data_IF_660832098901
#
_entry.id   IF_660832098901
#
_cell.length_a   1.000
_cell.length_b   1.000
_cell.length_c   1.000
_cell.angle_alpha   90.00
_cell.angle_beta   90.00
_cell.angle_gamma   90.00
#
_symmetry.space_group_name_H-M   'P 1'
#
loop_
_entity.id
_entity.type
_entity.pdbx_description
1 polymer ?
#
# COMPACT_ATOMS: atom_id res chain seq x y z
N UNK A 1 0.72 67.28 18.20
CA UNK A 1 0.01 66.90 19.30
C UNK A 1 -0.43 65.26 18.76
N UNK A 2 -0.49 64.08 19.03
CA UNK A 2 -1.11 62.64 18.92
C UNK A 2 -0.38 61.91 17.69
N UNK A 3 0.54 61.37 17.89
CA UNK A 3 0.70 60.30 17.33
C UNK A 3 -0.43 59.24 17.09
N UNK A 4 -0.52 58.37 15.52
CA UNK A 4 -1.19 57.10 15.91
C UNK A 4 -0.82 56.20 14.87
N UNK A 5 0.37 55.13 14.69
CA UNK A 5 0.57 53.91 13.61
C UNK A 5 -0.59 53.10 14.07
N UNK A 6 -0.91 52.16 12.80
CA UNK A 6 -0.37 50.82 12.70
C UNK A 6 -1.41 50.57 11.59
N UNK A 7 0.00 49.39 10.83
CA UNK A 7 -0.74 48.57 9.31
C UNK A 7 -1.75 47.41 10.08
N UNK A 8 -2.35 47.03 9.50
CA UNK A 8 -1.60 45.82 8.99
C UNK A 8 -3.19 44.97 8.13
N UNK A 9 -2.87 44.78 6.52
CA UNK A 9 -3.92 44.07 5.88
C UNK A 9 -3.24 42.98 6.16
N UNK A 10 -4.63 41.87 6.89
CA UNK A 10 -4.50 40.39 7.20
C UNK A 10 -5.97 39.89 5.92
N UNK A 11 -4.80 39.49 5.10
CA UNK A 11 -5.26 38.66 3.71
C UNK A 11 -6.46 37.33 4.39
N UNK A 12 -7.81 37.80 4.13
CA UNK A 12 -8.63 36.49 4.13
C UNK A 12 -7.84 35.34 3.73
N UNK A 13 -8.09 34.37 4.72
CA UNK A 13 -8.04 32.80 4.68
C UNK A 13 -9.10 32.74 3.71
N UNK A 14 -8.70 31.76 2.73
CA UNK A 14 -9.82 31.31 1.69
C UNK A 14 -9.83 29.48 2.19
N UNK A 15 -11.15 28.78 3.03
CA UNK A 15 -11.21 27.72 3.19
C UNK A 15 -11.07 26.74 2.66
N UNK A 16 -9.79 25.60 2.55
CA UNK A 16 -9.33 24.75 2.16
C UNK A 16 -10.49 23.30 2.18
N UNK A 17 -12.00 23.31 2.02
CA UNK A 17 -12.83 21.95 1.74
C UNK A 17 -12.48 21.68 0.37
N UNK A 18 -11.69 20.69 -0.03
CA UNK A 18 -11.97 18.97 -0.65
C UNK A 18 -10.86 18.33 -1.35
N UNK A 19 -10.64 17.72 -0.31
CA UNK A 19 -9.60 16.74 -0.71
C UNK A 19 -9.73 15.12 -0.05
N UNK A 20 -10.35 14.30 -0.77
CA UNK A 20 -10.97 12.83 -0.44
C UNK A 20 -9.49 11.94 0.27
N UNK A 21 -9.93 11.87 1.51
CA UNK A 21 -8.96 10.77 2.16
C UNK A 21 -8.55 11.71 3.76
N UNK A 22 -9.05 12.90 3.81
CA UNK A 22 -8.95 13.46 5.54
C UNK A 22 -9.68 12.90 6.42
N UNK A 23 -9.25 12.62 7.60
CA UNK A 23 -9.70 11.46 8.44
C UNK A 23 -11.14 12.13 9.04
N UNK A 24 -12.58 11.94 9.11
CA UNK A 24 -13.63 12.75 9.65
C UNK A 24 -13.69 13.14 11.06
N UNK A 25 -13.41 14.17 11.40
CA UNK A 25 -12.68 14.38 12.38
C UNK A 25 -13.89 13.84 13.88
N UNK A 26 -13.53 12.99 14.67
CA UNK A 26 -13.82 12.12 15.70
C UNK A 26 -14.91 11.15 15.54
N UNK A 27 -14.75 10.14 14.71
CA UNK A 27 -15.04 8.74 14.79
C UNK A 27 -14.13 7.68 15.54
N UNK A 28 -14.84 6.96 16.23
CA UNK A 28 -13.79 5.59 16.30
C UNK A 28 -13.20 5.12 15.57
N UNK A 29 -12.03 4.13 16.03
CA UNK A 29 -11.48 3.30 15.03
C UNK A 29 -11.35 1.33 15.79
N UNK A 30 -10.48 0.62 15.27
CA UNK A 30 -10.28 -0.54 15.43
C UNK A 30 -8.80 -1.36 14.61
N UNK A 31 -8.14 -1.55 15.65
CA UNK A 31 -6.79 -1.24 15.32
C UNK A 31 -6.23 -2.86 15.54
N UNK A 32 -5.22 -3.30 14.47
CA UNK A 32 -4.91 -4.73 14.46
C UNK A 32 -3.76 -4.50 15.94
N UNK A 33 -3.87 -5.32 17.33
CA UNK A 33 -3.42 -5.44 17.82
C UNK A 33 -1.98 -6.54 18.18
N UNK A 34 -2.75 -7.35 17.43
CA UNK A 34 -1.82 -8.98 17.29
C UNK A 34 -2.69 -9.95 15.99
N UNK A 35 -1.59 -10.45 15.74
CA UNK A 35 -2.08 -11.22 14.33
C UNK A 35 -1.35 -11.02 12.89
N UNK A 36 -1.70 -11.54 11.90
CA UNK A 36 -1.47 -11.29 10.90
C UNK A 36 -2.69 -9.97 10.37
N UNK A 37 -1.66 -9.07 9.94
CA UNK A 37 -2.09 -7.60 9.55
C UNK A 37 -1.87 -6.40 10.79
N UNK A 38 -1.19 -6.50 11.75
CA UNK A 38 -0.38 -5.57 12.64
C UNK A 38 -0.58 -4.14 12.40
N UNK A 39 -1.06 -3.73 13.12
CA UNK A 39 -1.10 -2.32 13.17
C UNK A 39 -2.35 -1.74 11.52
N UNK A 40 -3.07 -2.74 11.12
CA UNK A 40 -4.11 -2.39 9.88
C UNK A 40 -5.60 -1.50 10.77
N UNK A 41 -6.23 -0.87 10.45
CA UNK A 41 -7.42 -0.18 11.33
C UNK A 41 -8.18 0.41 10.20
N UNK A 42 -9.55 0.18 10.62
CA UNK A 42 -10.87 0.93 9.96
C UNK A 42 -11.41 1.54 10.49
N UNK A 43 -12.05 3.18 10.24
CA UNK A 43 -12.56 3.73 10.46
C UNK A 43 -13.84 3.54 10.92
N UNK A 44 -14.80 3.81 12.41
CA UNK A 44 -16.27 3.49 12.30
C UNK A 44 -16.87 4.63 12.18
N UNK A 45 -17.57 5.21 10.78
CA UNK A 45 -18.11 6.24 10.49
C UNK A 45 -19.50 6.50 10.43
N UNK A 46 -20.29 6.63 9.83
CA UNK A 46 -21.64 6.10 9.79
C UNK A 46 -21.76 4.89 9.34
N UNK A 47 -21.51 4.49 8.59
CA UNK A 47 -21.36 2.75 8.22
C UNK A 47 -20.76 2.29 8.53
N UNK A 48 -21.82 0.59 9.20
CA UNK A 48 -21.53 -0.16 10.19
C UNK A 48 -19.54 -1.11 9.05
N UNK A 49 -18.88 -1.20 10.05
CA UNK A 49 -17.95 -1.97 9.80
C UNK A 49 -18.08 -3.33 9.57
N UNK A 50 -17.79 -3.97 8.88
CA UNK A 50 -17.46 -5.34 8.79
C UNK A 50 -16.67 -5.44 8.70
N UNK A 51 -15.65 -6.59 9.84
CA UNK A 51 -14.26 -6.96 9.72
C UNK A 51 -14.56 -9.04 9.44
N UNK A 52 -13.27 -9.28 8.47
CA UNK A 52 -13.26 -10.71 7.99
C UNK A 52 -12.41 -10.82 7.02
N UNK A 53 -12.06 -12.29 6.87
CA UNK A 53 -11.10 -12.69 6.17
C UNK A 53 -11.03 -12.29 4.27
N UNK A 54 -12.63 -12.06 4.47
CA UNK A 54 -12.93 -11.82 2.92
C UNK A 54 -12.32 -10.44 2.43
N UNK A 55 -12.15 -10.09 0.75
CA UNK A 55 -11.33 -9.03 0.22
C UNK A 55 -12.87 -8.16 0.18
N UNK A 56 -13.95 -8.63 0.73
CA UNK A 56 -15.29 -7.96 0.40
C UNK A 56 -15.72 -7.14 1.79
N UNK A 57 -15.15 -7.65 2.78
CA UNK A 57 -15.06 -6.42 4.34
C UNK A 57 -14.40 -5.49 4.68
N UNK A 58 -14.73 -4.22 4.95
CA UNK A 58 -13.86 -3.31 5.57
C UNK A 58 -12.86 -2.94 5.77
N UNK A 59 -12.73 -4.05 6.63
CA UNK A 59 -11.53 -4.75 7.26
C UNK A 59 -11.01 -6.38 6.57
N UNK A 60 -10.40 -6.19 5.65
CA UNK A 60 -9.94 -7.63 5.00
C UNK A 60 -8.38 -8.00 6.40
N UNK A 61 -8.79 -9.58 7.11
CA UNK A 61 -7.77 -9.77 7.66
C UNK A 61 -7.63 -10.79 7.46
N UNK A 62 -6.89 -11.50 6.45
CA UNK A 62 -6.50 -12.72 5.51
C UNK A 62 -5.90 -13.80 6.10
N UNK A 63 -6.55 -14.11 8.00
CA UNK A 63 -5.82 -14.93 8.11
C UNK A 63 -7.08 -16.22 8.53
N UNK A 64 -6.37 -17.39 8.36
CA UNK A 64 -7.35 -18.65 8.36
C UNK A 64 -8.13 -19.04 9.36
N UNK A 65 -7.90 -18.31 10.93
CA UNK A 65 -9.10 -18.00 12.28
C UNK A 65 -9.91 -17.23 12.06
N UNK A 66 -10.20 -16.69 10.94
CA UNK A 66 -11.05 -15.50 10.40
C UNK A 66 -12.20 -15.95 9.74
N UNK A 67 -12.84 -16.01 9.94
CA UNK A 67 -14.56 -16.63 9.16
C UNK A 67 -14.43 -15.09 8.14
N UNK A 68 -15.16 -15.34 6.74
CA UNK A 68 -14.81 -14.73 5.59
C UNK A 68 -15.80 -13.21 6.03
N UNK A 69 -16.68 -12.99 6.48
CA UNK A 69 -17.43 -12.65 7.32
C UNK A 69 -17.53 -13.12 9.00
N UNK A 70 -16.41 -11.99 9.86
CA UNK A 70 -16.38 -12.70 11.16
C UNK A 70 -17.72 -11.28 12.49
N UNK A 71 -17.33 -10.62 12.32
CA UNK A 71 -18.04 -9.50 12.67
C UNK A 71 -18.22 -8.44 12.18
N UNK A 72 -19.78 -7.56 12.65
CA UNK A 72 -19.75 -6.36 12.43
C UNK A 72 -19.15 -5.12 13.57
N UNK A 73 -19.14 -3.90 13.19
CA UNK A 73 -18.79 -2.92 14.40
C UNK A 73 -19.78 -1.74 14.17
N UNK A 74 -20.80 -1.23 14.54
CA UNK A 74 -21.55 -0.28 14.27
C UNK A 74 -21.85 0.54 15.34
N UNK A 75 -22.05 2.71 15.21
CA UNK A 75 -22.22 3.13 16.37
C UNK A 75 -23.84 3.09 16.30
N UNK A 76 -24.17 2.74 17.64
CA UNK A 76 -25.49 3.09 18.19
C UNK A 76 -25.83 4.09 19.23
N UNK A 77 -26.20 5.06 18.90
CA UNK A 77 -26.38 6.33 19.42
C UNK A 77 -25.20 7.18 19.63
N UNK A 78 -24.55 7.45 21.06
CA UNK A 78 -23.24 7.64 21.58
C UNK A 78 -22.56 6.71 21.75
N UNK A 79 -22.79 5.44 21.21
CA UNK A 79 -21.92 4.33 21.88
C UNK A 79 -21.52 3.83 20.38
N UNK A 80 -20.87 2.52 20.98
CA UNK A 80 -20.47 1.85 19.73
C UNK A 80 -20.57 0.15 20.24
N UNK A 81 -21.11 -0.78 19.05
CA UNK A 81 -21.43 -2.31 18.99
C UNK A 81 -20.71 -2.91 18.58
N UNK A 82 -20.74 -4.33 19.16
CA UNK A 82 -20.18 -5.29 18.66
C UNK A 82 -21.11 -6.56 18.10
N UNK A 83 -21.05 -6.89 17.05
CA UNK A 83 -21.88 -8.33 16.76
C UNK A 83 -20.81 -9.53 16.00
N UNK A 84 -21.27 -10.67 16.21
CA UNK A 84 -20.50 -11.87 16.03
C UNK A 84 -21.74 -12.08 14.73
N UNK A 85 -20.77 -12.43 13.43
CA UNK A 85 -21.34 -12.85 12.16
C UNK A 85 -22.18 -14.35 11.71
N UNK A 86 -21.57 -15.34 12.80
CA UNK A 86 -21.88 -16.11 12.80
C UNK A 86 -20.36 -16.95 12.77
N UNK A 87 -19.65 -16.65 13.14
CA UNK A 87 -18.20 -16.94 12.97
C UNK A 87 -17.83 -18.51 13.52
N UNK A 88 -17.20 -19.06 12.80
CA UNK A 88 -16.03 -20.01 13.25
C UNK A 88 -15.64 -20.46 14.59
N UNK A 89 -15.08 -19.17 14.59
CA UNK A 89 -13.86 -19.00 16.00
C UNK A 89 -14.54 -18.25 16.62
N UNK A 90 -16.17 -17.69 16.89
CA UNK A 90 -16.84 -16.72 17.65
C UNK A 90 -15.83 -15.15 17.62
N UNK A 91 -16.86 -14.51 17.48
CA UNK A 91 -16.43 -12.78 18.13
C UNK A 91 -16.35 -12.84 19.74
N UNK A 92 -14.88 -12.85 20.18
CA UNK A 92 -14.87 -12.52 21.41
C UNK A 92 -14.57 -11.46 22.38
N UNK A 93 -14.55 -10.18 23.27
CA UNK A 93 -14.68 -9.21 23.74
C UNK A 93 -14.32 -9.17 24.65
N UNK A 94 -13.06 -9.00 25.31
CA UNK A 94 -12.08 -9.19 26.45
C UNK A 94 -11.73 -10.66 26.72
N UNK A 95 -11.79 -11.99 26.01
CA UNK A 95 -11.75 -13.08 25.79
C UNK A 95 -12.89 -13.42 26.74
N UNK A 96 -14.08 -13.16 26.30
CA UNK A 96 -15.53 -13.60 26.36
C UNK A 96 -16.45 -13.48 25.38
N UNK A 97 -16.56 -14.36 25.00
CA UNK A 97 -17.46 -14.82 23.60
C UNK A 97 -18.69 -14.15 24.01
N UNK A 98 -19.12 -13.50 22.32
CA UNK A 98 -20.24 -12.53 22.44
C UNK A 98 -20.98 -13.12 21.32
N UNK A 99 -22.57 -12.55 21.23
CA UNK A 99 -23.28 -12.46 20.29
C UNK A 99 -23.48 -11.06 19.52
N UNK A 100 -23.24 -10.34 20.63
CA UNK A 100 -23.53 -8.95 20.48
C UNK A 100 -23.42 -7.98 22.13
N UNK A 101 -22.44 -6.92 21.80
CA UNK A 101 -22.12 -6.41 22.95
C UNK A 101 -22.14 -4.89 22.71
N UNK A 102 -21.67 -4.34 23.70
CA UNK A 102 -21.43 -2.58 24.05
C UNK A 102 -20.09 -2.52 24.11
N UNK A 103 -19.26 -1.92 23.15
CA UNK A 103 -17.93 -1.19 22.71
C UNK A 103 -17.04 0.32 24.14
N UNK A 104 -16.11 -0.45 24.72
CA UNK A 104 -15.79 0.60 25.72
C UNK A 104 -14.27 0.75 25.17
N UNK A 105 -13.72 1.84 24.96
CA UNK A 105 -12.34 2.83 24.97
C UNK A 105 -11.28 1.32 25.32
N UNK A 106 -10.79 1.00 24.35
CA UNK A 106 -9.50 0.02 25.04
C UNK A 106 -9.94 -1.68 25.10
N UNK A 107 -10.99 -1.90 24.44
CA UNK A 107 -11.46 -3.30 24.56
C UNK A 107 -10.97 -3.60 23.26
N UNK A 108 -10.64 -5.11 24.14
CA UNK A 108 -10.01 -6.60 23.27
C UNK A 108 -11.16 -7.33 22.00
N UNK A 109 -11.16 -7.08 21.12
CA UNK A 109 -11.67 -7.64 19.92
C UNK A 109 -11.22 -9.06 19.98
N UNK A 110 -11.51 -10.37 19.51
CA UNK A 110 -10.79 -11.79 19.81
C UNK A 110 -11.30 -12.04 18.39
N UNK A 111 -10.49 -12.49 17.17
CA UNK A 111 -11.20 -12.99 16.03
C UNK A 111 -10.51 -14.27 15.78
N UNK A 112 -10.61 -14.91 16.42
CA UNK A 112 -9.83 -16.68 16.40
C UNK A 112 -8.46 -16.42 16.80
N UNK A 113 -7.49 -15.93 16.73
CA UNK A 113 -5.80 -15.65 16.56
C UNK A 113 -5.45 -14.22 16.22
N UNK A 114 -6.60 -13.80 15.70
CA UNK A 114 -6.52 -12.40 15.48
C UNK A 114 -6.93 -11.21 16.81
N UNK A 115 -6.47 -10.70 17.26
CA UNK A 115 -6.63 -9.49 18.45
C UNK A 115 -6.62 -8.14 18.07
N UNK A 116 -7.98 -7.36 17.74
CA UNK A 116 -8.34 -6.16 17.44
C UNK A 116 -8.30 -5.07 18.80
N UNK A 117 -7.73 -3.87 18.79
CA UNK A 117 -8.18 -2.72 19.64
C UNK A 117 -8.80 -1.71 19.75
N UNK A 118 -10.29 -1.90 20.17
CA UNK A 118 -11.33 -0.48 20.28
C UNK A 118 -11.00 0.76 20.33
N UNK A 119 -10.90 1.67 19.68
CA UNK A 119 -10.39 3.18 20.53
C UNK A 119 -11.41 4.18 20.19
N UNK A 120 -12.31 4.47 20.84
CA UNK A 120 -13.50 5.51 21.10
C UNK A 120 -13.29 6.96 20.21
N UNK A 121 -12.24 7.50 20.71
CA UNK A 121 -11.69 8.87 19.87
C UNK A 121 -10.36 8.98 19.34
N UNK A 122 -10.03 9.96 19.54
CA UNK A 122 -8.71 10.34 18.61
C UNK A 122 -7.54 10.18 20.05
N UNK A 123 -6.79 9.01 19.74
CA UNK A 123 -6.29 8.62 20.99
C UNK A 123 -4.57 8.74 20.51
N UNK A 124 -3.42 9.42 21.14
CA UNK A 124 -1.99 9.29 20.97
C UNK A 124 -1.61 7.94 20.22
N UNK A 125 -2.80 7.13 21.29
CA UNK A 125 -1.94 5.91 20.82
C UNK A 125 -2.21 5.20 19.40
N UNK A 126 -3.71 5.86 19.15
CA UNK A 126 -4.00 5.20 17.47
C UNK A 126 -3.31 5.67 16.39
N UNK A 127 -3.05 7.12 16.29
CA UNK A 127 -1.98 7.69 15.86
C UNK A 127 -0.72 7.11 15.72
N UNK A 128 0.03 6.81 16.83
CA UNK A 128 0.96 5.92 17.22
C UNK A 128 1.17 5.11 16.55
N UNK A 129 0.05 3.92 16.20
CA UNK A 129 0.07 2.79 15.99
C UNK A 129 -0.19 2.29 14.10
N UNK A 130 -0.84 3.36 13.99
CA UNK A 130 -0.73 3.62 12.30
C UNK A 130 -0.04 4.45 12.07
N UNK A 131 1.21 5.40 12.35
CA UNK A 131 2.11 5.60 12.50
C UNK A 131 3.34 4.39 12.03
N UNK A 132 3.42 3.62 13.23
CA UNK A 132 4.39 2.27 12.97
C UNK A 132 3.84 1.39 12.18
N UNK A 133 2.36 1.52 11.75
CA UNK A 133 2.16 0.46 10.70
C UNK A 133 2.70 0.63 9.34
N UNK A 134 2.24 2.07 9.42
CA UNK A 134 3.15 2.81 8.00
C UNK A 134 4.58 2.36 7.83
N UNK A 135 5.41 3.06 8.86
CA UNK A 135 6.32 3.34 8.99
C UNK A 135 6.79 1.34 8.40
N UNK A 136 6.56 -0.04 9.27
CA UNK A 136 6.45 -0.77 9.37
C UNK A 136 6.43 -1.74 7.66
N UNK A 137 5.44 -1.06 6.91
CA UNK A 137 4.58 -1.57 5.93
C UNK A 137 4.80 -0.76 4.47
N UNK A 138 5.44 0.34 4.66
CA UNK A 138 5.60 1.57 3.87
C UNK A 138 6.62 1.88 3.24
N UNK A 139 7.53 2.48 2.03
CA UNK A 139 8.52 3.15 2.07
C UNK A 139 8.36 4.55 1.86
N UNK A 140 9.27 5.46 3.32
CA UNK A 140 8.70 6.32 3.56
C UNK A 140 9.06 7.56 2.67
N UNK A 141 9.99 7.38 1.95
CA UNK A 141 9.86 8.37 0.44
C UNK A 141 8.90 8.82 -0.37
N UNK A 142 8.49 7.15 -0.73
CA UNK A 142 7.35 7.44 -2.12
C UNK A 142 5.85 6.77 -1.46
N UNK A 143 5.90 6.08 -0.46
CA UNK A 143 4.59 5.43 0.15
C UNK A 143 4.28 4.26 -0.83
N UNK A 144 4.77 4.15 -1.24
CA UNK A 144 4.94 2.27 -1.98
C UNK A 144 5.12 1.55 -0.58
N UNK A 145 4.40 0.10 -0.72
CA UNK A 145 5.02 -0.75 0.29
C UNK A 145 6.80 -1.09 -0.07
N UNK A 146 7.37 -1.44 1.34
CA UNK A 146 8.56 -1.24 1.49
C UNK A 146 8.74 -2.77 0.89
N UNK A 147 10.07 -3.13 0.97
CA UNK A 147 11.26 -4.71 0.20
C UNK A 147 10.15 -5.79 1.46
N UNK A 148 10.07 -5.39 2.61
CA UNK A 148 9.37 -6.61 3.53
C UNK A 148 8.05 -6.60 3.09
N UNK A 149 7.29 -5.84 3.49
CA UNK A 149 5.30 -6.06 3.10
C UNK A 149 5.31 -6.37 1.59
N UNK A 150 6.40 -6.40 0.75
CA UNK A 150 6.20 -6.39 -0.59
C UNK A 150 6.58 -8.13 -0.49
N UNK A 151 7.31 -8.71 0.27
CA UNK A 151 7.54 -9.99 0.02
C UNK A 151 6.79 -10.61 1.03
N UNK A 152 5.93 -10.33 2.07
CA UNK A 152 4.79 -10.76 2.36
C UNK A 152 3.79 -10.82 1.63
N UNK A 153 3.65 -9.65 0.88
CA UNK A 153 1.81 -10.13 -0.49
C UNK A 153 2.09 -10.94 -1.18
N UNK A 154 3.55 -10.65 -2.10
CA UNK A 154 3.75 -11.42 -2.92
C UNK A 154 3.71 -12.79 -2.68
N UNK A 155 4.37 -13.45 -1.78
CA UNK A 155 4.44 -14.86 -1.24
C UNK A 155 2.35 -15.04 -0.79
N UNK A 156 1.82 -14.67 -1.03
CA UNK A 156 0.39 -14.96 -0.64
C UNK A 156 -0.51 -14.80 -1.98
N UNK A 157 0.11 -13.55 -3.05
CA UNK A 157 -0.77 -13.65 -4.28
C UNK A 157 -0.08 -14.42 -4.88
N UNK A 158 1.28 -15.28 -5.25
CA UNK A 158 1.64 -16.17 -5.84
C UNK A 158 0.88 -17.24 -5.59
N UNK A 159 0.82 -17.69 -4.15
CA UNK A 159 0.43 -19.27 -3.45
C UNK A 159 -1.56 -19.08 -4.20
N UNK A 160 -1.85 -17.61 -3.97
CA UNK A 160 -3.30 -17.46 -4.51
C UNK A 160 -3.63 -17.99 -6.22
N UNK A 161 -2.49 -17.07 -7.36
CA UNK A 161 -2.53 -17.81 -8.54
C UNK A 161 -2.60 -18.58 -8.45
N UNK A 162 -1.33 -19.64 -8.03
CA UNK A 162 -1.24 -21.24 -8.72
C UNK A 162 -2.43 -22.15 -7.88
N UNK A 163 -3.33 -21.68 -6.70
CA UNK A 163 -3.98 -22.38 -6.12
C UNK A 163 -5.04 -22.32 -7.31
N UNK A 164 -5.79 -20.88 -8.17
CA UNK A 164 -6.51 -21.11 -8.91
C UNK A 164 -6.13 -20.97 -10.25
N UNK A 165 -5.21 -21.32 -10.75
CA UNK A 165 -4.60 -21.48 -12.04
C UNK A 165 -4.14 -20.21 -12.97
N UNK A 166 -4.27 -18.95 -11.77
CA UNK A 166 -4.43 -17.74 -12.69
C UNK A 166 -2.90 -17.15 -12.69
N UNK A 167 -2.80 -16.49 -14.20
CA UNK A 167 -1.19 -16.00 -14.61
C UNK A 167 -1.34 -15.15 -13.38
N UNK A 168 0.03 -14.77 -13.52
CA UNK A 168 1.07 -14.01 -12.64
C UNK A 168 1.70 -13.50 -12.88
N UNK A 169 2.39 -12.38 -13.29
CA UNK A 169 3.61 -11.67 -13.49
C UNK A 169 4.11 -10.91 -12.61
N UNK A 170 5.58 -10.70 -12.61
CA UNK A 170 6.69 -9.91 -11.69
C UNK A 170 7.06 -9.25 -13.12
N UNK A 171 7.16 -7.39 -12.90
CA UNK A 171 8.17 -6.75 -13.23
C UNK A 171 8.88 -5.95 -12.10
N UNK A 172 10.28 -6.26 -13.03
CA UNK A 172 11.31 -5.62 -11.97
C UNK A 172 11.80 -4.08 -12.78
N UNK A 173 11.96 -2.89 -12.19
CA UNK A 173 11.61 -1.63 -12.51
C UNK A 173 13.00 -1.09 -12.15
N UNK A 174 13.95 -0.62 -12.83
CA UNK A 174 15.20 0.16 -12.49
C UNK A 174 15.16 1.66 -13.35
N UNK A 175 15.48 2.44 -12.13
CA UNK A 175 15.98 4.18 -13.00
C UNK A 175 17.21 4.05 -13.34
N UNK A 176 17.56 4.09 -15.26
CA UNK A 176 18.51 4.24 -16.04
C UNK A 176 19.46 5.32 -14.98
N UNK A 177 20.52 5.15 -15.17
CA UNK A 177 21.67 6.20 -14.83
C UNK A 177 21.28 7.17 -13.22
N UNK A 178 20.63 6.62 -12.23
CA UNK A 178 19.93 7.36 -11.19
C UNK A 178 21.46 7.83 -9.90
N UNK A 179 22.15 6.92 -9.88
CA UNK A 179 23.81 7.35 -9.75
C UNK A 179 24.08 8.66 -9.82
N UNK A 180 24.32 8.51 -11.36
CA UNK A 180 24.60 10.07 -12.01
C UNK A 180 23.46 11.40 -12.05
N UNK A 181 22.45 11.16 -12.20
CA UNK A 181 21.49 11.82 -11.43
C UNK A 181 21.80 12.57 -10.03
N UNK A 182 22.22 11.58 -8.77
CA UNK A 182 22.61 11.76 -6.99
C UNK A 182 23.93 12.46 -7.27
N UNK A 183 24.83 12.36 -8.36
CA UNK A 183 26.32 12.56 -8.36
C UNK A 183 26.11 14.04 -8.65
N UNK A 184 25.43 14.68 -10.01
CA UNK A 184 25.12 15.97 -10.57
C UNK A 184 24.27 16.92 -9.86
N UNK A 185 23.22 15.99 -9.56
CA UNK A 185 21.52 17.09 -8.90
C UNK A 185 21.59 17.00 -7.26
N UNK A 186 22.58 16.26 -6.77
CA UNK A 186 22.62 15.87 -4.80
C UNK A 186 21.42 14.48 -4.78
N UNK A 187 21.54 13.99 -3.57
CA UNK A 187 20.24 13.44 -2.89
C UNK A 187 18.90 13.83 -2.75
N UNK A 188 18.55 14.91 -2.58
CA UNK A 188 17.20 15.77 -2.34
C UNK A 188 16.70 15.67 -4.06
N UNK A 189 17.10 15.97 -4.95
CA UNK A 189 16.76 16.03 -6.37
C UNK A 189 16.57 14.36 -6.78
N UNK A 190 17.59 13.50 -6.03
CA UNK A 190 16.97 12.23 -7.12
C UNK A 190 15.55 11.94 -5.84
N UNK A 191 15.86 12.57 -4.76
CA UNK A 191 14.39 11.87 -4.08
C UNK A 191 13.32 12.60 -4.37
N UNK A 192 13.28 13.44 -5.33
CA UNK A 192 12.23 14.44 -5.81
C UNK A 192 11.48 13.30 -7.30
N UNK A 193 13.08 12.97 -7.90
CA UNK A 193 12.53 12.08 -8.98
C UNK A 193 11.60 10.88 -8.88
N UNK A 194 11.95 10.41 -7.68
CA UNK A 194 11.90 9.08 -7.29
C UNK A 194 10.35 8.80 -6.55
N UNK A 195 9.68 9.90 -5.95
CA UNK A 195 8.21 10.44 -5.93
C UNK A 195 7.58 10.59 -7.39
N UNK A 196 8.18 12.00 -8.02
CA UNK A 196 7.75 11.65 -9.49
C UNK A 196 7.17 10.36 -9.84
N UNK A 197 8.34 9.50 -10.24
CA UNK A 197 8.57 8.35 -10.67
C UNK A 197 7.26 7.29 -10.06
N UNK A 198 6.96 7.60 -8.66
CA UNK A 198 5.92 7.15 -8.20
C UNK A 198 4.22 7.37 -8.81
N UNK A 199 4.43 8.91 -8.84
CA UNK A 199 3.22 9.28 -8.98
C UNK A 199 3.11 9.02 -10.64
N UNK A 200 3.65 8.67 -11.27
CA UNK A 200 3.65 7.81 -13.14
C UNK A 200 3.40 6.91 -12.89
N UNK A 201 3.53 6.07 -12.10
CA UNK A 201 3.67 4.61 -11.43
C UNK A 201 2.18 4.07 -11.43
N UNK A 202 1.80 4.91 -10.44
CA UNK A 202 0.79 4.61 -9.95
C UNK A 202 -0.46 5.28 -10.69
N UNK A 203 -0.72 5.90 -12.02
CA UNK A 203 -1.26 5.96 -13.03
C UNK A 203 -1.52 4.64 -13.91
N UNK A 204 -0.82 3.73 -13.80
CA UNK A 204 -0.66 2.43 -14.79
C UNK A 204 -1.45 1.20 -14.09
N UNK A 205 -0.68 1.16 -12.74
CA UNK A 205 -1.16 0.36 -11.80
C UNK A 205 -3.01 -0.25 -11.61
N UNK A 206 -3.65 -0.61 -11.59
CA UNK A 206 -4.65 -0.90 -10.79
C UNK A 206 -4.67 -1.56 -9.47
N UNK A 207 -5.68 -1.31 -8.39
CA UNK A 207 -5.66 -1.25 -7.40
C UNK A 207 -5.40 -3.04 -6.58
N UNK A 208 -5.85 -3.57 -7.46
CA UNK A 208 -5.25 -5.37 -7.25
C UNK A 208 -3.80 -5.70 -6.95
N UNK A 209 -3.24 -4.64 -8.23
CA UNK A 209 -1.87 -4.70 -8.59
C UNK A 209 -0.57 -4.59 -7.05
N UNK A 210 0.08 -5.20 -6.77
CA UNK A 210 1.59 -4.82 -5.76
C UNK A 210 2.35 -3.88 -6.02
N UNK A 211 2.44 -2.86 -5.89
CA UNK A 211 3.50 -2.05 -6.01
C UNK A 211 4.50 -1.47 -5.02
N UNK A 212 5.85 -2.14 -4.84
CA UNK A 212 6.77 -1.35 -3.93
C UNK A 212 8.02 -0.83 -4.51
N UNK A 213 8.77 -0.46 -3.55
CA UNK A 213 9.90 0.15 -3.78
C UNK A 213 11.09 -0.76 -2.59
N UNK A 214 11.62 -1.47 -3.50
CA UNK A 214 12.48 -3.01 -3.12
C UNK A 214 13.93 -2.55 -2.76
N UNK A 215 14.42 -1.63 -3.24
CA UNK A 215 15.90 -1.03 -3.12
C UNK A 215 15.65 0.70 -3.07
N UNK A 216 16.74 1.23 -3.41
CA UNK A 216 16.99 2.77 -3.88
C UNK A 216 16.35 3.32 -4.87
N UNK A 217 16.79 2.78 -6.00
CA UNK A 217 16.38 3.14 -7.27
C UNK A 217 15.29 2.05 -8.14
N UNK A 218 15.12 1.01 -6.93
CA UNK A 218 14.68 -0.43 -7.62
C UNK A 218 12.80 -0.65 -6.89
N UNK A 219 12.01 -0.70 -8.21
CA UNK A 219 10.92 -0.88 -7.95
C UNK A 219 10.28 -2.79 -8.40
N UNK A 220 9.48 -2.76 -7.68
CA UNK A 220 8.61 -4.18 -8.39
C UNK A 220 7.39 -3.98 -8.40
N UNK A 221 6.69 -4.62 -9.67
CA UNK A 221 4.85 -4.55 -9.86
C UNK A 221 4.59 -5.76 -9.82
N UNK A 222 4.01 -6.84 -9.24
CA UNK A 222 3.25 -7.94 -9.08
C UNK A 222 1.75 -7.73 -9.82
N UNK A 223 1.96 -7.94 -11.01
CA UNK A 223 0.48 -7.97 -12.00
C UNK A 223 -0.18 -9.46 -12.21
N UNK A 224 -1.56 -9.26 -11.46
CA UNK A 224 -2.80 -10.13 -10.95
C UNK A 224 -3.03 -10.51 -12.38
N UNK A 225 -3.38 -11.43 -12.70
CA UNK A 225 -4.45 -12.02 -13.93
C UNK A 225 -3.98 -11.46 -15.00
N UNK A 226 -2.72 -11.19 -14.99
CA UNK A 226 -1.93 -11.04 -16.01
C UNK A 226 -1.13 -11.61 -16.43
N UNK A 227 -1.30 -12.27 -18.03
CA UNK A 227 -0.02 -13.02 -18.51
C UNK A 227 1.38 -12.14 -19.34
N UNK A 228 2.64 -13.01 -20.00
CA UNK A 228 3.20 -11.99 -20.66
C UNK A 228 3.17 -11.43 -21.52
N UNK A 229 2.01 -11.30 -21.98
CA UNK A 229 1.65 -10.39 -23.08
C UNK A 229 1.18 -9.31 -22.75
N UNK A 230 -0.01 -9.42 -21.64
CA UNK A 230 -0.40 -8.03 -20.79
C UNK A 230 0.69 -7.38 -19.89
N UNK A 231 1.59 -8.28 -19.26
CA UNK A 231 2.53 -7.31 -18.65
C UNK A 231 3.59 -6.69 -19.49
N UNK A 232 4.11 -7.41 -20.53
CA UNK A 232 4.51 -6.51 -21.99
C UNK A 232 3.69 -5.12 -22.00
N UNK A 233 2.58 -5.23 -22.41
CA UNK A 233 2.12 -4.20 -22.70
C UNK A 233 1.99 -2.93 -21.55
N UNK A 234 1.85 -3.72 -20.36
CA UNK A 234 1.75 -2.54 -19.43
C UNK A 234 3.18 -1.50 -19.19
N UNK A 235 4.78 -2.99 -19.05
CA UNK A 235 5.50 -2.45 -19.15
C UNK A 235 6.13 -1.59 -20.22
N UNK A 236 5.74 -1.43 -20.87
CA UNK A 236 6.30 -0.57 -22.77
C UNK A 236 5.42 0.61 -22.26
N UNK A 237 4.12 0.64 -22.12
CA UNK A 237 3.13 1.46 -21.66
C UNK A 237 3.94 2.59 -20.67
N UNK A 238 4.21 2.60 -19.56
CA UNK A 238 4.98 2.85 -18.66
C UNK A 238 6.24 3.30 -18.93
N UNK A 239 6.66 2.64 -19.47
CA UNK A 239 8.36 3.05 -19.62
C UNK A 239 8.61 3.99 -21.25
N UNK A 240 7.22 4.12 -21.99
CA UNK A 240 6.92 4.60 -22.75
C UNK A 240 7.09 6.44 -21.91
N UNK A 241 5.56 6.23 -21.13
CA UNK A 241 5.25 7.02 -20.14
C UNK A 241 6.36 8.24 -19.34
N UNK A 242 7.36 7.66 -18.69
CA UNK A 242 8.32 7.45 -17.96
C UNK A 242 9.41 8.48 -19.10
N UNK A 243 9.66 7.86 -19.64
CA UNK A 243 10.82 8.76 -20.63
C UNK A 243 9.90 10.15 -21.32
N UNK A 244 8.75 10.38 -21.81
CA UNK A 244 7.82 11.88 -22.19
C UNK A 244 7.84 12.52 -21.17
N UNK A 245 7.73 12.07 -19.54
CA UNK A 245 7.42 12.66 -18.19
C UNK A 245 8.80 13.59 -18.13
N UNK A 246 8.67 15.01 -17.91
CA UNK A 246 9.39 15.67 -17.53
C UNK A 246 10.20 15.82 -16.02
N UNK A 247 10.92 15.25 -15.33
CA UNK A 247 11.20 15.36 -14.46
C UNK A 247 11.76 16.69 -13.96
N UNK A 248 11.71 17.53 -12.84
CA UNK A 248 12.27 18.52 -12.26
C UNK A 248 13.28 17.50 -11.44
N UNK A 249 14.39 18.05 -11.89
CA UNK A 249 16.06 18.36 -11.87
C UNK A 249 16.56 19.86 -11.73
N UNK A 250 16.99 19.97 -10.27
CA UNK A 250 17.34 21.42 -9.82
C UNK A 250 16.76 22.81 -10.72
N UNK A 251 15.42 22.27 -10.75
CA UNK A 251 14.67 23.59 -11.11
C UNK A 251 14.40 23.48 -12.74
N UNK A 252 14.77 22.46 -13.05
CA UNK A 252 14.97 22.02 -14.64
C UNK A 252 14.26 20.77 -14.98
N UNK A 253 13.13 20.73 -16.28
CA UNK A 253 12.24 19.78 -16.86
C UNK A 253 13.68 18.88 -17.60
N UNK A 254 13.80 17.84 -16.81
CA UNK A 254 14.67 16.76 -18.07
C UNK A 254 13.84 15.36 -18.12
N UNK A 255 14.99 15.13 -19.02
CA UNK A 255 13.57 13.27 -19.07
C UNK A 255 14.78 12.34 -18.35
N UNK A 256 14.88 11.10 -17.81
CA UNK A 256 15.03 10.21 -16.98
C UNK A 256 14.14 8.87 -17.62
N UNK A 257 14.88 8.14 -18.06
CA UNK A 257 14.51 7.05 -18.16
C UNK A 257 14.41 5.45 -17.48
N UNK A 258 13.69 4.41 -17.43
CA UNK A 258 14.23 2.91 -16.78
C UNK A 258 14.19 2.19 -17.80
N UNK A 259 14.61 1.03 -17.17
CA UNK A 259 14.83 -0.68 -17.42
C UNK A 259 13.89 -1.23 -16.83
N UNK A 260 13.11 -2.23 -17.66
CA UNK A 260 12.41 -3.39 -16.89
C UNK A 260 12.35 -4.59 -17.58
N UNK A 261 12.20 -5.52 -16.30
CA UNK A 261 12.55 -7.22 -16.77
C UNK A 261 11.50 -7.46 -16.19
N UNK A 262 10.86 -8.62 -17.04
CA UNK A 262 9.27 -9.28 -16.48
C UNK A 262 9.83 -10.88 -16.64
N UNK A 263 9.23 -11.42 -15.41
CA UNK A 263 8.98 -12.73 -15.15
C UNK A 263 8.01 -12.82 -15.30
N UNK A 264 7.21 -14.34 -15.88
CA UNK A 264 6.13 -15.06 -15.35
C UNK A 264 5.89 -16.09 -14.29
N UNK A 265 4.85 -15.88 -13.54
CA UNK A 265 4.79 -16.90 -12.78
C UNK A 265 4.52 -18.44 -13.42
N UNK A 266 5.47 -19.47 -13.34
CA UNK A 266 4.60 -20.89 -13.89
C UNK A 266 5.75 -21.98 -12.75
N UNK A 267 5.07 -23.53 -13.15
CA UNK A 267 5.07 -24.44 -12.81
C UNK A 267 6.67 -24.72 -11.94
N UNK A 268 7.67 -24.47 -13.00
CA UNK A 268 8.86 -24.26 -12.74
C UNK A 268 9.25 -23.08 -12.11
N UNK A 269 8.77 -22.19 -12.32
CA UNK A 269 8.79 -21.08 -10.89
C UNK A 269 7.92 -20.67 -10.21
N UNK A 270 7.55 -21.46 -9.25
CA UNK A 270 6.93 -21.67 -8.27
C UNK A 270 7.14 -21.28 -6.54
N UNK A 271 7.70 -21.13 -6.84
CA UNK A 271 8.67 -20.04 -5.78
C UNK A 271 9.17 -18.04 -5.96
N UNK A 272 8.88 -16.87 -5.36
CA UNK A 272 9.13 -15.92 -5.05
C UNK A 272 10.62 -15.33 -5.54
N UNK A 273 11.03 -16.22 -4.88
CA UNK A 273 12.93 -16.42 -5.11
C UNK A 273 12.96 -16.69 -6.84
N UNK A 274 12.46 -17.67 -7.37
CA UNK A 274 12.60 -18.12 -8.56
C UNK A 274 12.15 -16.77 -9.62
N UNK A 275 11.18 -16.47 -9.19
CA UNK A 275 10.82 -15.46 -10.14
C UNK A 275 11.62 -14.10 -10.08
N UNK A 276 11.45 -13.82 -8.91
CA UNK A 276 12.84 -12.48 -8.82
C UNK A 276 13.77 -12.33 -9.50
N UNK A 277 14.80 -13.74 -9.76
CA UNK A 277 15.54 -13.90 -9.94
C UNK A 277 15.35 -13.94 -11.69
N UNK A 278 14.31 -14.53 -11.83
CA UNK A 278 14.08 -14.54 -13.16
C UNK A 278 13.90 -13.09 -14.25
N UNK A 279 13.02 -11.91 -12.84
CA UNK A 279 12.63 -10.91 -13.91
C UNK A 279 13.82 -9.95 -13.30
N UNK A 280 15.19 -10.49 -12.52
CA UNK A 280 16.17 -9.57 -12.38
C UNK A 280 17.11 -9.88 -13.60
N UNK A 281 17.40 -11.00 -13.89
CA UNK A 281 18.08 -11.37 -15.29
C UNK A 281 17.64 -10.61 -16.12
N UNK A 282 16.06 -10.63 -16.84
CA UNK A 282 15.47 -9.92 -17.80
C UNK A 282 16.14 -8.44 -17.63
N UNK A 283 16.24 -7.88 -16.26
CA UNK A 283 16.22 -6.39 -16.00
C UNK A 283 18.10 -5.79 -16.08
N UNK A 284 18.60 -6.96 -15.98
CA UNK A 284 19.75 -6.99 -16.24
C UNK A 284 20.24 -6.78 -17.88
N UNK A 285 19.40 -7.91 -18.46
CA UNK A 285 19.72 -7.68 -20.14
C UNK A 285 19.28 -6.40 -20.58
N UNK A 286 18.23 -5.66 -19.87
CA UNK A 286 17.28 -4.45 -20.67
C UNK A 286 18.48 -2.85 -20.02
N UNK A 287 18.94 -3.26 -19.17
CA UNK A 287 20.66 -2.49 -18.88
C UNK A 287 21.78 -2.58 -20.05
N UNK A 288 22.07 -3.80 -19.76
CA UNK A 288 23.11 -4.47 -21.31
C UNK A 288 22.94 -4.28 -21.82
N UNK A 289 22.00 -4.46 -22.88
CA UNK A 289 21.09 -3.83 -23.90
C UNK A 289 21.26 -2.43 -24.16
N UNK A 290 21.45 -1.27 -23.69
CA UNK A 290 21.34 0.05 -23.58
C UNK A 290 20.59 0.65 -23.28
N UNK A 291 19.63 0.28 -22.18
CA UNK A 291 18.43 0.58 -20.78
C UNK A 291 17.64 1.02 -21.87
N UNK A 292 16.53 1.58 -21.09
CA UNK A 292 15.10 2.17 -21.92
C UNK A 292 14.59 1.84 -22.64
N UNK A 293 14.37 0.37 -22.03
CA UNK A 293 13.45 -0.39 -23.03
C UNK A 293 12.77 -2.26 -21.60
N UNK A 294 12.02 -2.31 -22.26
CA UNK A 294 11.43 -3.98 -21.28
C UNK A 294 12.30 -5.28 -22.06
N UNK A 295 12.60 -5.91 -21.36
CA UNK A 295 13.23 -7.74 -21.65
C UNK A 295 12.18 -8.35 -20.91
N UNK A 296 11.94 -9.56 -21.41
CA UNK A 296 11.10 -10.62 -20.70
C UNK A 296 12.45 -11.70 -20.49
N UNK A 297 12.31 -12.13 -19.02
CA UNK A 297 12.54 -13.69 -19.03
C UNK A 297 12.29 -14.97 -19.96
N UNK A 298 12.89 -15.64 -20.86
CA UNK A 298 12.37 -16.30 -21.97
C UNK A 298 11.62 -17.97 -21.25
N UNK A 299 11.40 -18.44 -22.05
CA UNK A 299 10.29 -19.68 -21.17
C UNK A 299 11.54 -20.71 -20.88
#
# INVERSE_FOLDING_TARGET
>A
MSAAPESTLTTQRIAADDVPGRPLHGSACVVVIRGEGLGRRADIGADAVVIGRSHETDLCLPHKSVSRRHCRIWREGDGYRVADLGATNTTRLNDVKIDEATLADGDHIGLGEVILKFISHVSVEADYHEEVYQLATHDALTGLCNRRHFAELFDKELARAQRHERPLSLCMIDIDLFKAVNDRYGHLTGDGALRQLTDVLKRFVRQEDLVARIGGEEFAVVLAECDVTMAQQFAERFRAAVAEERFELDGEARQITVSIGIACARADRADRSSLMRAADAALYRAKDSGRNRVEVEPD
#
